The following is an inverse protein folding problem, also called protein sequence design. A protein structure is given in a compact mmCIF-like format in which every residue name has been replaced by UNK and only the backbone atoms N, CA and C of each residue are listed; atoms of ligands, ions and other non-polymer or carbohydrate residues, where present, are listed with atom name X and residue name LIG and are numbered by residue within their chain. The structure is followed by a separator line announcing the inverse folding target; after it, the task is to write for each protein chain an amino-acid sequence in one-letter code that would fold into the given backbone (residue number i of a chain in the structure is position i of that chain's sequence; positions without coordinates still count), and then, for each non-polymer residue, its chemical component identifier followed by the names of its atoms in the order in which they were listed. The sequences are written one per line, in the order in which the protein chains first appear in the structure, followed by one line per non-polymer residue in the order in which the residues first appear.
data_IF_852252204686
#
_entry.id   IF_852252204686
#
_cell.length_a   1.000
_cell.length_b   1.000
_cell.length_c   1.000
_cell.angle_alpha   90.00
_cell.angle_beta   90.00
_cell.angle_gamma   90.00
#
_symmetry.space_group_name_H-M   'P 1'
#
loop_
_entity.id
_entity.type
_entity.pdbx_description
1 polymer ?
#
# COMPACT_ATOMS: atom_id res chain seq x y z
N UNK A 1 -10.70 -37.53 -32.55
CA UNK A 1 -11.87 -37.07 -33.13
C UNK A 1 -12.36 -35.57 -32.70
N UNK A 2 -11.15 -34.28 -32.44
CA UNK A 2 -11.12 -33.39 -32.68
C UNK A 2 -12.18 -32.45 -32.81
N UNK A 3 -13.38 -32.57 -32.10
CA UNK A 3 -14.63 -31.61 -32.32
C UNK A 3 -13.82 -30.30 -32.00
N UNK A 4 -14.09 -29.13 -33.20
CA UNK A 4 -13.82 -27.70 -32.62
C UNK A 4 -14.48 -27.33 -31.52
N UNK A 5 -13.93 -26.85 -30.53
CA UNK A 5 -14.91 -26.17 -28.92
C UNK A 5 -15.79 -25.12 -29.45
N UNK A 6 -17.21 -25.49 -29.32
CA UNK A 6 -18.48 -24.46 -29.97
C UNK A 6 -17.70 -23.12 -29.12
N UNK A 7 -17.91 -22.07 -29.69
CA UNK A 7 -17.49 -20.50 -29.22
C UNK A 7 -18.32 -20.06 -27.73
N UNK A 8 -18.29 -20.68 -26.49
CA UNK A 8 -19.71 -19.99 -25.81
C UNK A 8 -19.71 -18.52 -26.20
N UNK A 9 -20.19 -18.09 -26.44
CA UNK A 9 -20.80 -16.51 -26.19
C UNK A 9 -21.35 -16.01 -24.81
N UNK A 10 -20.33 -15.47 -24.54
CA UNK A 10 -20.13 -15.30 -22.74
C UNK A 10 -21.27 -14.00 -22.72
N UNK A 11 -22.24 -13.97 -21.88
CA UNK A 11 -22.94 -12.11 -22.17
C UNK A 11 -21.64 -11.87 -22.01
N UNK A 12 -22.06 -10.26 -22.55
CA UNK A 12 -21.42 -8.95 -22.26
C UNK A 12 -21.17 -8.72 -20.76
N UNK A 13 -20.83 -9.27 -19.96
CA UNK A 13 -20.08 -8.62 -18.21
C UNK A 13 -20.04 -7.16 -18.65
N UNK A 14 -20.73 -6.39 -17.76
CA UNK A 14 -20.18 -5.25 -17.75
C UNK A 14 -18.80 -4.47 -17.29
N UNK A 15 -18.39 -3.97 -18.11
CA UNK A 15 -16.95 -3.92 -17.71
C UNK A 15 -16.30 -3.28 -15.91
N UNK A 16 -16.35 -3.89 -14.83
CA UNK A 16 -15.87 -3.63 -13.91
C UNK A 16 -14.99 -3.57 -13.79
N UNK A 17 -14.30 -2.12 -13.50
CA UNK A 17 -12.41 -2.45 -12.32
C UNK A 17 -12.38 -3.36 -11.40
N UNK A 18 -11.69 -4.41 -11.23
CA UNK A 18 -11.17 -4.86 -10.44
C UNK A 18 -9.78 -4.43 -9.45
N UNK A 19 -9.86 -4.01 -8.68
CA UNK A 19 -8.14 -3.69 -7.83
C UNK A 19 -7.49 -5.00 -7.12
N UNK A 20 -6.25 -4.86 -7.14
CA UNK A 20 -5.59 -5.85 -6.37
C UNK A 20 -4.90 -5.31 -5.21
N UNK A 21 -4.54 -6.09 -4.44
CA UNK A 21 -3.23 -4.99 -2.82
C UNK A 21 -2.59 -7.07 -2.81
N UNK A 22 -1.02 -6.27 -2.68
CA UNK A 22 -0.18 -7.58 -2.36
C UNK A 22 -0.75 -7.58 -0.80
N UNK A 23 -0.67 -9.11 -0.45
CA UNK A 23 -0.69 -8.79 1.42
C UNK A 23 0.72 -9.74 1.54
N UNK A 24 0.97 -9.96 2.82
CA UNK A 24 1.88 -11.23 2.94
C UNK A 24 1.64 -12.39 2.98
N UNK A 25 2.11 -13.12 2.22
CA UNK A 25 1.59 -14.19 1.64
C UNK A 25 0.53 -14.76 1.39
N UNK A 26 -0.11 -13.17 0.16
CA UNK A 26 -1.62 -13.37 -0.11
C UNK A 26 -1.66 -12.54 -0.82
N UNK A 27 -2.81 -12.02 -1.35
CA UNK A 27 -3.49 -11.26 -2.45
C UNK A 27 -4.89 -10.73 -1.80
N UNK A 28 -5.54 -9.45 -2.04
CA UNK A 28 -6.42 -8.87 -1.53
C UNK A 28 -6.89 -8.83 -3.12
N UNK A 29 -8.48 -8.95 -3.34
CA UNK A 29 -8.62 -8.55 -4.64
C UNK A 29 -10.01 -7.76 -4.53
N UNK A 30 -10.29 -6.47 -4.61
CA UNK A 30 -11.40 -5.98 -4.84
C UNK A 30 -12.09 -5.64 -5.96
N UNK A 31 -13.53 -6.19 -5.79
CA UNK A 31 -14.17 -5.84 -6.30
C UNK A 31 -15.76 -4.78 -6.17
N UNK A 32 -16.52 -4.92 -7.55
CA UNK A 32 -17.63 -3.32 -6.62
C UNK A 32 -18.46 -3.55 -5.14
N UNK A 33 -18.48 -5.08 -5.11
CA UNK A 33 -19.95 -5.25 -3.43
C UNK A 33 -18.65 -6.04 -2.75
N UNK A 34 -17.41 -6.70 -3.13
CA UNK A 34 -16.86 -7.77 -2.33
C UNK A 34 -15.28 -7.12 -2.95
N UNK A 35 -14.94 -7.53 -1.48
CA UNK A 35 -13.18 -8.51 -1.38
C UNK A 35 -13.03 -9.58 -1.25
N UNK A 36 -12.34 -10.49 -1.85
CA UNK A 36 -11.75 -11.80 -1.86
C UNK A 36 -10.28 -11.47 -1.31
N UNK A 37 -9.92 -12.65 -0.43
CA UNK A 37 -8.79 -12.67 0.27
C UNK A 37 -8.51 -14.27 -0.02
N UNK A 38 -7.13 -13.76 -0.21
CA UNK A 38 -6.34 -15.50 -0.20
C UNK A 38 -5.23 -15.26 0.32
N UNK A 39 -4.55 -16.22 1.59
CA UNK A 39 -3.77 -15.83 2.21
C UNK A 39 -2.78 -17.66 2.86
N UNK A 40 -1.59 -17.67 2.40
CA UNK A 40 -1.15 -18.84 2.50
C UNK A 40 -0.58 -18.90 4.04
N UNK A 41 -1.20 -20.26 4.83
CA UNK A 41 -0.75 -20.38 5.96
C UNK A 41 0.72 -21.12 6.39
N UNK A 42 0.96 -20.92 6.99
CA UNK A 42 2.72 -21.56 7.25
C UNK A 42 2.18 -23.01 6.81
N UNK A 43 1.92 -23.68 7.16
CA UNK A 43 1.54 -24.77 6.59
C UNK A 43 1.12 -25.65 5.53
N UNK A 44 1.32 -24.17 4.35
CA UNK A 44 1.03 -24.63 3.31
C UNK A 44 -0.42 -24.56 2.58
N UNK A 45 -1.56 -24.48 3.73
CA UNK A 45 -2.32 -24.60 2.89
C UNK A 45 -2.89 -23.16 2.48
N UNK A 46 -4.04 -23.03 1.55
CA UNK A 46 -4.54 -21.59 1.00
C UNK A 46 -5.83 -21.29 2.14
N UNK A 47 -6.04 -20.28 2.74
CA UNK A 47 -7.23 -20.01 3.40
C UNK A 47 -7.81 -18.80 2.24
N UNK A 48 -9.17 -18.48 2.50
CA UNK A 48 -10.21 -17.87 1.40
C UNK A 48 -10.95 -16.98 2.97
N UNK A 49 -11.28 -15.47 2.45
CA UNK A 49 -11.74 -14.63 3.34
C UNK A 49 -12.81 -13.93 2.02
N UNK A 50 -14.49 -13.78 2.34
CA UNK A 50 -15.08 -12.90 1.44
C UNK A 50 -15.29 -11.90 2.63
N UNK A 51 -15.27 -10.83 2.19
CA UNK A 51 -16.25 -9.34 2.85
C UNK A 51 -16.79 -8.58 1.89
N UNK A 52 -18.06 -8.37 2.16
CA UNK A 52 -19.01 -7.43 1.69
C UNK A 52 -18.54 -6.12 1.71
N UNK A 53 -18.45 -5.31 0.91
CA UNK A 53 -18.56 -3.91 0.80
C UNK A 53 -19.81 -3.48 1.52
N UNK A 54 -19.54 -2.51 2.56
CA UNK A 54 -20.95 -1.76 2.88
C UNK A 54 -20.36 -0.42 2.13
N UNK A 55 -21.98 -0.48 1.14
CA UNK A 55 -22.27 0.85 0.35
C UNK A 55 -22.61 1.81 1.21
N UNK A 56 -22.47 1.95 2.21
CA UNK A 56 -22.95 2.99 3.07
C UNK A 56 -22.71 4.52 3.10
N UNK A 57 -20.83 4.40 2.93
CA UNK A 57 -20.29 5.65 2.51
C UNK A 57 -20.54 6.38 1.64
N UNK A 58 -21.23 5.94 0.13
CA UNK A 58 -21.03 6.10 -1.15
C UNK A 58 -22.61 6.45 -1.26
N UNK A 59 -23.43 6.17 -0.37
CA UNK A 59 -24.68 6.35 -0.22
C UNK A 59 -25.05 7.80 -0.26
N UNK A 60 -23.95 8.45 0.54
CA UNK A 60 -24.07 9.79 1.14
C UNK A 60 -24.30 10.76 -0.45
N UNK A 61 -25.18 12.14 -0.02
CA UNK A 61 -24.50 12.69 -1.08
C UNK A 61 -23.49 13.91 -1.34
N UNK A 62 -22.91 13.87 -0.22
CA UNK A 62 -21.71 14.55 -0.52
C UNK A 62 -20.64 13.51 -1.28
N UNK A 63 -20.72 11.93 -1.42
CA UNK A 63 -20.52 11.14 -2.34
C UNK A 63 -20.39 11.33 -3.86
N UNK A 64 -21.48 12.78 -4.31
CA UNK A 64 -21.53 13.00 -5.60
C UNK A 64 -20.32 13.65 -6.45
N UNK A 65 -19.61 14.63 -5.43
CA UNK A 65 -18.62 15.48 -5.64
C UNK A 65 -16.83 14.60 -6.14
N UNK A 66 -16.42 14.69 -7.31
CA UNK A 66 -15.56 14.02 -7.52
C UNK A 66 -14.64 13.73 -6.80
N UNK A 67 -13.83 15.20 -5.99
CA UNK A 67 -12.69 15.34 -5.00
C UNK A 67 -13.79 14.07 -4.33
N UNK A 68 -14.49 14.62 -3.06
CA UNK A 68 -14.71 13.92 -1.87
C UNK A 68 -15.08 12.40 -2.35
N UNK A 69 -15.56 12.03 -3.44
CA UNK A 69 -15.36 10.68 -3.66
C UNK A 69 -14.44 10.10 -3.69
N UNK A 70 -13.20 10.70 -4.04
CA UNK A 70 -11.88 10.17 -4.41
C UNK A 70 -11.18 10.17 -3.31
N UNK A 71 -11.16 10.78 -2.19
CA UNK A 71 -11.17 10.80 -0.90
C UNK A 71 -11.20 9.50 -0.08
N UNK A 72 -12.55 9.26 -0.01
CA UNK A 72 -13.66 8.30 0.29
C UNK A 72 -13.35 6.80 0.28
N UNK A 73 -13.09 6.68 -1.48
CA UNK A 73 -12.58 5.53 -2.00
C UNK A 73 -11.02 5.00 -1.54
N UNK A 74 -10.44 6.30 -1.47
CA UNK A 74 -9.34 6.01 -0.81
C UNK A 74 -9.18 6.15 0.72
N UNK A 75 -9.29 6.49 1.58
CA UNK A 75 -9.75 6.53 2.82
C UNK A 75 -10.34 5.02 3.08
N UNK A 76 -10.45 4.25 2.12
CA UNK A 76 -11.97 2.96 2.22
C UNK A 76 -10.72 2.02 2.00
N UNK A 77 -10.06 2.43 0.91
CA UNK A 77 -8.74 1.02 0.67
C UNK A 77 -7.92 1.21 1.27
N UNK A 78 -7.91 2.43 2.14
CA UNK A 78 -6.49 2.56 2.97
C UNK A 78 -6.13 1.63 4.06
N UNK A 79 -7.72 1.79 4.89
CA UNK A 79 -8.81 0.99 6.23
C UNK A 79 -8.67 -0.09 5.90
N UNK A 80 -9.18 -0.55 4.84
CA UNK A 80 -9.37 -2.31 4.58
C UNK A 80 -8.05 -3.23 4.43
N UNK A 81 -7.31 -2.31 3.40
CA UNK A 81 -6.27 -2.78 2.99
C UNK A 81 -5.03 -2.61 4.43
N UNK A 82 -5.05 -1.46 5.30
CA UNK A 82 -3.64 -1.65 6.02
C UNK A 82 -4.83 -2.89 7.28
N UNK A 83 -6.10 -3.21 7.35
CA UNK A 83 -6.85 -4.15 8.20
C UNK A 83 -6.56 -5.62 7.54
N UNK A 84 -6.29 -5.87 6.93
CA UNK A 84 -6.16 -7.46 5.98
C UNK A 84 -4.64 -7.70 5.73
N UNK A 85 -3.89 -6.06 5.51
CA UNK A 85 -2.07 -6.53 6.04
C UNK A 85 -1.77 -6.64 7.05
N UNK A 86 -2.93 -6.44 8.50
CA UNK A 86 -1.69 -6.78 9.68
C UNK A 86 -2.82 -8.08 9.83
N UNK A 87 -3.90 -8.56 9.42
CA UNK A 87 -4.09 -9.90 9.65
C UNK A 87 -3.33 -10.90 9.17
N UNK A 88 -3.12 -10.77 7.34
CA UNK A 88 -2.01 -11.23 6.89
C UNK A 88 -0.97 -11.77 7.77
N UNK A 89 -0.55 -10.44 8.36
CA UNK A 89 0.80 -10.78 9.19
C UNK A 89 0.68 -11.67 10.42
N UNK A 90 -0.74 -11.23 10.96
CA UNK A 90 -0.46 -12.46 12.15
C UNK A 90 -0.94 -14.05 11.87
N UNK A 91 -1.67 -14.23 10.62
CA UNK A 91 -1.43 -15.47 10.57
C UNK A 91 0.05 -16.34 10.16
N UNK A 92 0.75 -15.34 9.73
CA UNK A 92 2.13 -15.78 9.43
C UNK A 92 3.31 -15.82 10.69
N UNK A 93 2.80 -15.08 11.38
CA UNK A 93 3.09 -14.65 13.23
C UNK A 93 2.69 -15.89 13.96
N UNK A 94 1.83 -16.52 13.34
CA UNK A 94 0.73 -17.69 14.26
C UNK A 94 1.80 -18.64 14.70
N UNK A 95 2.64 -19.11 13.90
CA UNK A 95 3.67 -20.52 14.19
C UNK A 95 4.67 -19.79 15.60
N UNK A 96 5.09 -18.28 15.34
CA UNK A 96 6.18 -17.38 16.25
C UNK A 96 5.51 -17.24 17.63
N UNK A 97 4.34 -17.24 17.80
CA UNK A 97 3.14 -17.12 18.96
C UNK A 97 3.45 -15.33 18.92
N UNK A 98 3.59 -14.83 17.88
CA UNK A 98 3.57 -13.42 17.96
C UNK A 98 2.37 -12.39 16.94
N UNK A 99 1.46 -12.00 18.15
CA UNK A 99 0.70 -11.34 17.48
C UNK A 99 0.93 -9.86 17.68
N UNK A 100 0.64 -9.52 16.11
CA UNK A 100 0.36 -8.09 16.33
C UNK A 100 -0.59 -7.08 16.92
N UNK A 101 -0.48 -7.03 18.05
CA UNK A 101 -1.54 -6.11 18.84
C UNK A 101 -1.62 -4.77 18.21
N UNK A 102 -2.68 -3.82 18.64
CA UNK A 102 -3.03 -2.51 17.68
C UNK A 102 -1.99 -1.94 18.36
N UNK A 103 -1.59 -1.91 19.38
CA UNK A 103 -0.41 -0.99 20.44
C UNK A 103 0.79 -1.19 19.22
N UNK A 104 1.69 -1.93 19.31
CA UNK A 104 2.59 -2.62 18.52
C UNK A 104 2.64 -2.25 16.88
N UNK A 105 1.49 -2.02 16.33
CA UNK A 105 1.12 -1.54 15.16
C UNK A 105 0.89 -0.30 15.34
N UNK A 106 0.60 0.16 16.11
CA UNK A 106 0.86 2.16 16.27
C UNK A 106 2.24 2.58 16.59
N UNK A 107 2.82 1.99 17.18
CA UNK A 107 4.26 2.64 17.51
C UNK A 107 4.66 1.88 16.56
N UNK A 108 4.97 0.79 15.18
CA UNK A 108 5.66 0.36 14.33
C UNK A 108 5.18 1.69 13.07
N UNK A 109 4.26 1.76 13.44
CA UNK A 109 3.98 3.60 12.06
C UNK A 109 4.44 4.50 12.53
N UNK A 110 4.19 4.77 13.85
CA UNK A 110 4.89 6.12 14.19
C UNK A 110 6.08 5.94 14.01
N UNK A 111 6.97 4.98 14.59
CA UNK A 111 8.25 5.02 14.37
C UNK A 111 8.57 5.39 12.36
N UNK A 112 7.98 4.22 11.95
CA UNK A 112 8.28 4.37 10.12
C UNK A 112 8.13 5.69 9.56
N UNK A 113 7.01 6.19 9.94
CA UNK A 113 6.81 7.66 9.77
C UNK A 113 7.81 8.14 9.96
N UNK A 114 8.16 8.08 11.64
CA UNK A 114 8.91 9.20 11.87
C UNK A 114 10.65 9.03 11.31
N UNK A 115 11.11 8.10 11.20
CA UNK A 115 11.93 7.93 10.68
C UNK A 115 11.80 8.34 9.02
N UNK A 116 11.06 7.65 8.42
CA UNK A 116 10.53 8.77 7.12
C UNK A 116 10.98 10.14 6.99
N UNK A 117 9.92 10.57 7.77
CA UNK A 117 10.26 12.29 7.69
C UNK A 117 11.34 12.68 8.38
N UNK A 118 12.27 11.65 8.67
CA UNK A 118 13.48 12.25 9.05
C UNK A 118 14.56 11.98 8.15
N UNK A 119 14.65 11.03 7.58
CA UNK A 119 15.67 10.10 6.29
C UNK A 119 14.95 11.62 4.62
N UNK A 120 13.78 11.58 4.53
CA UNK A 120 13.25 11.92 3.19
C UNK A 120 13.15 13.31 3.58
N UNK A 121 12.91 14.12 4.81
CA UNK A 121 12.75 15.64 4.77
C UNK A 121 14.03 16.19 5.61
N UNK A 122 13.91 15.87 6.53
CA UNK A 122 15.20 16.78 7.24
C UNK A 122 16.49 16.38 7.25
N UNK A 123 16.92 15.37 6.35
CA UNK A 123 18.43 14.90 6.18
C UNK A 123 18.62 15.67 4.66
N UNK A 124 17.68 16.14 4.20
CA UNK A 124 18.27 16.23 2.56
C UNK A 124 18.24 18.20 2.98
N UNK A 125 17.44 18.75 4.21
CA UNK A 125 17.34 19.94 4.34
C UNK A 125 18.44 20.41 5.25
N UNK A 126 18.96 19.56 5.80
CA UNK A 126 20.41 19.28 6.95
C UNK A 126 21.40 19.51 6.23
N UNK A 127 21.44 18.32 4.92
CA UNK A 127 22.83 18.22 3.76
C UNK A 127 22.67 19.70 3.13
N UNK A 128 21.70 20.04 2.60
CA UNK A 128 21.43 21.03 1.80
C UNK A 128 22.04 22.36 2.42
N UNK A 129 21.51 22.76 3.29
CA UNK A 129 21.56 24.09 4.73
C UNK A 129 23.48 23.72 4.70
N UNK A 130 24.11 22.82 5.17
CA UNK A 130 25.72 23.42 5.57
C UNK A 130 26.00 23.22 3.83
N UNK A 131 26.35 22.72 2.70
CA UNK A 131 26.79 22.27 1.81
C UNK A 131 25.99 23.91 1.11
N UNK A 132 24.97 24.49 0.83
CA UNK A 132 24.94 25.70 0.44
C UNK A 132 24.96 26.81 1.20
N UNK A 133 25.84 26.64 2.48
CA UNK A 133 25.60 28.10 3.18
C UNK A 133 26.53 29.68 3.13
N UNK A 134 27.13 29.22 1.84
CA UNK A 134 27.74 30.21 1.34
C UNK A 134 27.21 30.67 0.22
N UNK A 135 26.27 30.39 -0.82
CA UNK A 135 25.73 30.30 -1.69
C UNK A 135 24.52 31.24 -1.66
N UNK A 136 24.29 32.84 -1.78
CA UNK A 136 23.02 33.72 -1.58
C UNK A 136 21.98 33.58 -2.90
N UNK A 137 22.33 32.70 -3.21
CA UNK A 137 21.42 32.37 -4.82
C UNK A 137 20.13 30.90 -4.39
N UNK A 138 18.97 31.64 -4.20
CA UNK A 138 17.99 30.64 -3.54
C UNK A 138 17.26 29.43 -4.38
N UNK A 139 17.55 29.80 -5.81
CA UNK A 139 17.90 28.63 -6.63
C UNK A 139 18.29 27.17 -6.71
N UNK A 140 20.08 28.05 -6.57
CA UNK A 140 20.99 27.03 -6.53
C UNK A 140 20.66 25.67 -5.00
N UNK A 141 20.30 26.69 -3.94
CA UNK A 141 19.75 26.13 -3.03
C UNK A 141 18.94 25.08 -2.77
N UNK A 142 17.55 25.09 -3.20
CA UNK A 142 16.52 24.22 -3.83
C UNK A 142 16.97 23.10 -4.59
N UNK A 143 17.67 24.08 -5.88
CA UNK A 143 18.34 22.65 -6.66
C UNK A 143 18.83 21.84 -6.13
N UNK A 144 19.97 22.13 -5.08
CA UNK A 144 21.14 21.15 -4.73
C UNK A 144 20.02 20.09 -3.48
N UNK A 145 19.12 21.20 -3.05
CA UNK A 145 18.25 20.23 -2.17
C UNK A 145 17.40 19.09 -2.43
N UNK A 146 16.87 19.54 -3.62
CA UNK A 146 16.16 18.69 -4.63
C UNK A 146 17.24 17.25 -5.08
N UNK A 147 18.33 17.65 -5.58
CA UNK A 147 19.42 16.84 -5.93
C UNK A 147 19.82 16.00 -4.85
N UNK A 148 19.79 15.93 -3.60
CA UNK A 148 20.27 15.45 -2.44
C UNK A 148 18.92 14.54 -1.84
N UNK A 149 17.41 14.99 -2.22
CA UNK A 149 16.44 13.90 -1.99
C UNK A 149 16.48 13.13 -2.81
N UNK A 150 16.51 13.70 -4.33
CA UNK A 150 16.65 12.31 -5.16
C UNK A 150 17.58 11.28 -5.00
N UNK A 151 18.99 11.53 -5.00
CA UNK A 151 20.00 10.68 -4.59
C UNK A 151 19.76 10.26 -3.21
N UNK A 152 19.32 10.60 -2.11
CA UNK A 152 18.53 9.41 -0.77
C UNK A 152 17.84 8.69 -1.10
N UNK A 153 16.49 9.22 -1.95
CA UNK A 153 15.95 8.52 -2.56
C UNK A 153 16.29 6.70 -3.38
N UNK A 154 17.27 7.23 -4.44
CA UNK A 154 17.66 6.14 -4.76
C UNK A 154 18.54 5.28 -4.14
N UNK A 155 19.42 5.91 -3.25
CA UNK A 155 20.10 5.10 -2.54
C UNK A 155 19.11 4.13 -1.61
N UNK A 156 18.10 4.39 -1.00
CA UNK A 156 17.06 3.61 -0.13
C UNK A 156 16.74 2.85 -1.47
N UNK A 157 16.13 3.06 -2.47
CA UNK A 157 15.66 1.95 -3.46
C UNK A 157 17.18 0.82 -3.61
N UNK A 158 17.98 1.41 -3.56
CA UNK A 158 19.47 0.51 -4.15
C UNK A 158 19.88 -0.96 -2.84
N UNK A 159 19.42 0.55 -1.32
CA UNK A 159 19.48 -0.52 -0.30
C UNK A 159 18.46 -1.27 -0.02
N UNK A 160 16.87 -1.20 -0.44
CA UNK A 160 15.68 -2.05 -0.13
C UNK A 160 16.21 -3.12 -1.41
N UNK A 161 16.61 -2.96 -2.54
CA UNK A 161 16.90 -4.04 -3.84
C UNK A 161 17.77 -5.17 -3.42
N UNK A 162 18.54 -4.82 -2.14
CA UNK A 162 19.18 -5.77 -2.22
C UNK A 162 19.08 -6.34 -1.12
N UNK A 163 18.03 -6.82 0.04
CA UNK A 163 17.33 -7.77 1.23
C UNK A 163 16.84 -8.74 0.26
N UNK A 164 17.18 -9.54 0.84
CA UNK A 164 17.16 -10.95 0.08
C UNK A 164 15.42 -11.57 0.86
N UNK A 165 14.54 -10.78 1.18
CA UNK A 165 13.74 -10.77 2.18
C UNK A 165 12.31 -9.76 1.01
N UNK A 166 12.67 -9.35 0.06
CA UNK A 166 12.02 -8.58 -0.69
C UNK A 166 11.95 -8.59 -2.46
#
# INVERSE_FOLDING_TARGET
DWSPAVPVRLPAMPSYTYGGQALIEGVLMRGRDAIAVALRHPDGRIVFATERLDSGMHAHRSAKWPFVRGLIVLYETLVVGTRWLIRSANVQGEDEGVELGKGSVAIMLLFTAVAGLGIFFLLPLLIASVTTANIDNGFVQHLVEGLVRVAIFIGYLVLISRSPDI
#
